data_IF_072647093581
#
_entry.id   IF_072647093581
#
_cell.length_a   1.000
_cell.length_b   1.000
_cell.length_c   1.000
_cell.angle_alpha   90.00
_cell.angle_beta   90.00
_cell.angle_gamma   90.00
#
_symmetry.space_group_name_H-M   'P 1'
#
loop_
_entity.id
_entity.type
_entity.pdbx_description
1 polymer ?
#
# COMPACT_ATOMS: atom_id res chain seq x y z
N UNK A 1 12.36 -0.22 -4.34
CA UNK A 1 11.54 -1.26 -3.89
C UNK A 1 9.87 -1.65 -4.55
N UNK A 2 9.30 -2.42 -4.14
CA UNK A 2 8.38 -2.88 -4.96
C UNK A 2 7.11 -2.11 -4.12
N UNK A 3 7.07 -2.42 -2.67
CA UNK A 3 6.13 -1.65 -1.88
C UNK A 3 5.84 0.00 -2.10
N UNK A 4 7.26 0.48 -1.77
CA UNK A 4 7.44 1.88 -2.26
C UNK A 4 6.81 2.63 -3.09
N UNK A 5 7.17 1.83 -4.07
CA UNK A 5 6.66 2.37 -5.69
C UNK A 5 5.60 2.09 -5.69
N UNK A 6 4.55 1.19 -5.40
CA UNK A 6 3.21 1.40 -5.28
C UNK A 6 2.18 2.19 -4.18
N UNK A 7 3.17 2.42 -3.23
CA UNK A 7 2.77 3.64 -2.58
C UNK A 7 2.76 4.85 -3.26
N UNK A 8 3.66 5.20 -3.93
CA UNK A 8 3.44 6.82 -5.27
C UNK A 8 2.87 6.57 -6.08
N UNK A 9 2.71 5.33 -6.29
CA UNK A 9 1.68 4.73 -7.90
C UNK A 9 0.13 5.11 -7.22
N UNK A 10 -0.08 4.82 -5.55
CA UNK A 10 -1.29 5.00 -5.27
C UNK A 10 -1.87 6.57 -4.82
N UNK A 11 -0.46 7.43 -4.32
CA UNK A 11 -0.69 8.81 -4.19
C UNK A 11 -0.95 9.63 -5.28
N UNK A 12 -0.08 9.26 -6.55
CA UNK A 12 -0.45 9.49 -7.70
C UNK A 12 -1.89 9.36 -8.16
N UNK A 13 -2.42 8.28 -8.17
CA UNK A 13 -4.10 7.83 -8.52
C UNK A 13 -4.59 9.06 -7.91
N UNK A 14 -4.38 9.08 -6.91
CA UNK A 14 -5.10 10.11 -5.63
C UNK A 14 -5.31 11.47 -6.13
N UNK A 15 -3.99 12.30 -6.93
CA UNK A 15 -3.54 13.47 -7.07
C UNK A 15 -4.05 13.29 -8.29
N UNK A 16 -4.26 12.51 -9.04
CA UNK A 16 -4.36 12.92 -10.50
C UNK A 16 -5.63 12.16 -11.18
N UNK A 17 -6.12 11.16 -10.34
CA UNK A 17 -7.18 10.47 -10.86
C UNK A 17 -6.71 9.41 -11.72
N UNK A 18 -5.70 9.39 -12.13
CA UNK A 18 -5.26 8.65 -14.01
C UNK A 18 -4.73 7.21 -13.00
N UNK A 19 -4.70 5.98 -13.34
CA UNK A 19 -3.96 4.91 -13.13
C UNK A 19 -4.26 3.92 -14.37
N UNK A 20 -2.57 3.40 -14.88
CA UNK A 20 -2.72 2.33 -16.17
C UNK A 20 -3.32 0.84 -16.03
N UNK A 21 -3.34 0.70 -14.12
CA UNK A 21 -4.26 -0.43 -13.76
C UNK A 21 -5.38 0.07 -13.31
N UNK A 22 -6.52 -0.88 -12.92
CA UNK A 22 -7.54 -0.47 -12.05
C UNK A 22 -7.19 -0.17 -10.58
N UNK A 23 -8.20 0.52 -9.75
CA UNK A 23 -8.04 0.70 -8.71
C UNK A 23 -7.58 -0.83 -7.46
N UNK A 24 -9.05 -1.67 -8.19
CA UNK A 24 -8.71 -3.04 -7.21
C UNK A 24 -7.77 -3.66 -7.45
N UNK A 25 -7.23 -3.64 -8.48
CA UNK A 25 -6.23 -4.63 -8.99
C UNK A 25 -5.00 -3.73 -7.99
N UNK A 26 -4.86 -2.35 -8.32
CA UNK A 26 -3.82 -1.60 -7.31
C UNK A 26 -3.84 -2.00 -5.79
N UNK A 27 -5.04 -1.80 -5.16
CA UNK A 27 -5.02 -2.27 -3.80
C UNK A 27 -5.05 -3.73 -3.50
N UNK A 28 -5.04 -4.44 -4.30
CA UNK A 28 -4.64 -5.79 -3.95
C UNK A 28 -3.24 -6.26 -3.71
N UNK A 29 -2.53 -5.75 -4.69
CA UNK A 29 -1.70 -6.01 -5.34
C UNK A 29 -0.39 -5.47 -4.00
N UNK A 30 -1.34 -3.84 -3.97
CA UNK A 30 -0.30 -3.13 -2.64
C UNK A 30 -0.92 -4.28 -1.06
N UNK A 31 -1.84 -4.78 -0.83
CA UNK A 31 -2.25 -5.34 0.17
C UNK A 31 -1.53 -6.41 0.38
N UNK A 32 -0.99 -7.20 -0.46
CA UNK A 32 -0.38 -8.56 -1.09
C UNK A 32 1.31 -8.11 -0.73
N UNK A 33 1.99 -7.17 -0.88
CA UNK A 33 3.19 -6.41 -0.82
C UNK A 33 3.40 -6.44 0.86
N UNK A 34 1.92 -5.53 1.51
CA UNK A 34 2.32 -4.85 2.48
C UNK A 34 2.14 -6.39 3.85
N UNK A 35 1.43 -7.72 3.51
CA UNK A 35 1.00 -8.31 4.25
C UNK A 35 2.40 -9.39 3.98
N UNK A 36 3.39 -9.24 2.42
CA UNK A 36 5.12 -10.05 2.92
C UNK A 36 6.02 -9.59 3.72
N UNK A 37 5.70 -7.99 3.66
CA UNK A 37 6.70 -7.11 3.96
C UNK A 37 6.42 -7.46 5.92
N UNK A 38 5.63 -7.21 6.28
CA UNK A 38 4.75 -7.80 7.62
C UNK A 38 5.31 -8.78 8.38
N UNK A 39 4.89 -10.19 7.67
CA UNK A 39 5.28 -11.41 7.72
C UNK A 39 6.77 -11.22 7.67
N UNK A 40 7.97 -10.92 7.07
CA UNK A 40 9.38 -10.49 6.69
C UNK A 40 9.47 -9.96 7.85
N UNK A 41 9.39 -8.81 8.72
CA UNK A 41 9.52 -8.22 9.62
C UNK A 41 9.26 -8.71 10.72
N UNK A 42 8.50 -9.73 11.18
CA UNK A 42 8.01 -10.76 12.41
C UNK A 42 8.41 -11.94 12.24
N UNK A 43 9.76 -11.84 11.06
CA UNK A 43 10.19 -13.38 11.54
C UNK A 43 8.96 -14.89 10.94
N UNK A 44 8.73 -13.77 9.67
CA UNK A 44 7.23 -15.10 9.43
C UNK A 44 6.22 -15.37 9.90
N UNK A 45 5.67 -14.46 10.65
CA UNK A 45 4.54 -14.97 11.09
C UNK A 45 3.48 -14.54 10.12
N UNK A 46 2.39 -15.62 10.43
CA UNK A 46 0.98 -15.43 9.44
C UNK A 46 0.65 -13.96 9.40
N UNK A 47 0.17 -13.24 8.66
CA UNK A 47 -0.17 -12.00 8.20
C UNK A 47 -1.49 -12.17 7.62
N UNK A 48 -2.90 -11.65 8.11
CA UNK A 48 -4.17 -11.92 7.56
C UNK A 48 -4.41 -10.48 6.27
N UNK A 49 -4.63 -10.74 5.40
CA UNK A 49 -4.75 -9.92 4.36
C UNK A 49 -5.79 -8.68 4.90
N UNK A 50 -6.63 -8.62 5.95
CA UNK A 50 -7.41 -7.87 6.46
C UNK A 50 -6.62 -6.80 7.50
N UNK A 51 -5.55 -7.39 8.29
CA UNK A 51 -4.37 -6.48 8.84
C UNK A 51 -3.83 -6.02 8.36
N UNK A 52 -3.34 -6.62 6.81
CA UNK A 52 -2.38 -5.53 6.00
C UNK A 52 -3.21 -4.54 5.34
N UNK A 53 -4.19 -4.86 4.81
CA UNK A 53 -4.95 -3.86 4.13
C UNK A 53 -4.90 -2.83 5.30
N UNK A 54 -5.46 -2.81 6.36
CA UNK A 54 -5.69 -1.75 7.82
C UNK A 54 -4.03 -0.77 7.75
N UNK A 55 -3.53 -1.93 7.74
CA UNK A 55 -2.17 -1.23 7.93
C UNK A 55 -1.38 -0.36 6.92
N UNK A 56 -1.88 -1.14 5.65
CA UNK A 56 -1.08 -0.33 4.44
C UNK A 56 -1.90 1.10 4.19
N UNK A 57 -3.26 0.95 4.41
CA UNK A 57 -4.00 2.16 4.55
C UNK A 57 -3.38 3.24 5.70
N UNK A 58 -3.12 3.07 6.67
CA UNK A 58 -2.47 3.92 7.57
C UNK A 58 -1.11 4.43 7.07
N UNK A 59 -0.03 3.70 6.33
CA UNK A 59 1.00 4.24 5.53
C UNK A 59 0.67 5.28 4.63
N UNK A 60 -0.25 4.61 4.09
CA UNK A 60 -1.04 5.85 2.76
C UNK A 60 -1.31 6.79 3.14
N UNK A 61 -2.10 7.31 4.30
CA UNK A 61 -2.57 8.37 4.75
C UNK A 61 -1.84 9.15 5.33
N UNK A 62 -0.49 8.59 5.79
CA UNK A 62 0.84 9.43 6.12
C UNK A 62 1.15 9.61 5.32
N UNK A 63 1.67 9.45 4.41
CA UNK A 63 2.13 9.52 3.28
C UNK A 63 1.46 10.88 2.27
N UNK A 64 0.16 11.08 2.12
CA UNK A 64 -1.04 11.69 1.30
C UNK A 64 -0.54 13.72 2.18
N UNK A 65 -0.83 13.03 3.80
CA UNK A 65 -0.57 14.65 4.53
C UNK A 65 0.75 14.57 4.26
N UNK A 66 1.90 14.21 4.05
CA UNK A 66 2.96 14.73 4.12
C UNK A 66 3.14 15.65 2.56
N UNK A 67 2.19 14.97 1.70
CA UNK A 67 2.69 15.28 0.58
C UNK A 67 1.32 16.54 -0.04
N UNK A 68 0.66 16.74 1.09
CA UNK A 68 -0.34 17.68 1.26
C UNK A 68 -0.41 19.00 1.61
N UNK A 69 1.05 19.06 2.52
CA UNK A 69 1.53 20.27 2.80
C UNK A 69 1.82 21.10 2.02
#
# INVERSE_FOLDING_TARGET
QGYKVLLEQILNFFQTGISPISREETIEIFTFMKASNMSKEENGRIVTLEEAYQKGWKDARKLIKTYNK
#
